data_IF_440112852866
#
_entry.id   IF_440112852866
#
_cell.length_a   1.000
_cell.length_b   1.000
_cell.length_c   1.000
_cell.angle_alpha   90.00
_cell.angle_beta   90.00
_cell.angle_gamma   90.00
#
_symmetry.space_group_name_H-M   'P 1'
#
loop_
_entity.id
_entity.type
_entity.pdbx_description
1 polymer ?
#
# COMPACT_ATOMS: atom_id res chain seq x y z
N UNK A 1 -7.33 8.00 8.06
CA UNK A 1 -7.48 8.70 6.93
C UNK A 1 -8.44 8.70 6.08
N UNK A 2 -10.01 9.07 6.09
CA UNK A 2 -10.01 8.53 4.75
C UNK A 2 -9.97 9.32 2.96
N UNK A 3 -9.25 8.71 2.44
CA UNK A 3 -8.68 9.51 1.30
C UNK A 3 -9.75 9.39 0.15
N UNK A 4 -10.05 10.57 0.35
CA UNK A 4 -11.24 11.44 -1.11
C UNK A 4 -10.58 11.01 -2.01
N UNK A 5 -10.72 10.09 -3.61
CA UNK A 5 -10.25 10.24 -4.83
C UNK A 5 -11.30 11.30 -5.66
N UNK A 6 -11.16 11.94 -6.64
CA UNK A 6 -11.81 11.52 -8.17
C UNK A 6 -11.66 10.85 -8.96
N UNK A 7 -12.76 10.14 -9.28
CA UNK A 7 -12.63 8.55 -10.54
C UNK A 7 -13.37 8.80 -11.08
N UNK A 8 -13.37 8.43 -12.56
CA UNK A 8 -14.30 8.66 -13.71
C UNK A 8 -14.56 6.87 -13.66
N UNK A 9 -16.18 7.09 -13.65
CA UNK A 9 -16.89 6.13 -13.91
C UNK A 9 -18.30 6.06 -14.09
N UNK A 10 -18.69 4.77 -14.95
CA UNK A 10 -20.44 4.21 -14.87
C UNK A 10 -21.22 5.10 -14.02
N UNK A 11 -21.75 5.74 -14.99
CA UNK A 11 -23.21 6.67 -14.70
C UNK A 11 -24.00 5.23 -14.01
N UNK A 12 -25.58 6.14 -13.42
CA UNK A 12 -26.56 5.34 -12.38
C UNK A 12 -26.23 4.48 -11.88
N UNK A 13 -25.34 4.46 -10.67
CA UNK A 13 -24.87 2.83 -9.80
C UNK A 13 -25.36 3.70 -8.65
N UNK A 14 -25.86 2.50 -7.83
CA UNK A 14 -26.36 3.24 -6.36
C UNK A 14 -25.33 3.40 -5.48
N UNK A 15 -25.18 4.23 -4.72
CA UNK A 15 -24.14 4.30 -3.51
C UNK A 15 -23.17 5.39 -3.94
N UNK A 16 -23.21 5.62 -5.44
CA UNK A 16 -22.30 6.41 -6.06
C UNK A 16 -22.44 7.94 -5.54
N UNK A 17 -21.32 8.82 -5.05
CA UNK A 17 -21.25 10.16 -4.96
C UNK A 17 -20.97 10.82 -6.46
N UNK A 18 -21.97 11.33 -7.40
CA UNK A 18 -21.35 12.15 -8.55
C UNK A 18 -20.90 13.77 -8.48
N UNK A 19 -20.27 13.82 -8.99
CA UNK A 19 -19.36 15.31 -9.10
C UNK A 19 -20.43 16.02 -9.99
N UNK A 20 -20.56 17.29 -9.09
CA UNK A 20 -22.37 18.45 -10.46
C UNK A 20 -21.65 19.31 -10.54
N UNK A 21 -22.24 20.19 -11.92
CA UNK A 21 -21.62 21.28 -12.30
C UNK A 21 -22.74 21.81 -13.00
N UNK A 22 -23.33 22.58 -12.53
CA UNK A 22 -24.69 23.08 -12.23
C UNK A 22 -25.53 22.37 -12.63
N UNK A 23 -25.74 21.55 -11.71
CA UNK A 23 -26.94 20.77 -11.21
C UNK A 23 -27.03 19.52 -12.45
N UNK A 24 -25.88 19.41 -12.99
CA UNK A 24 -25.93 18.34 -13.77
C UNK A 24 -24.50 17.48 -13.53
N UNK A 25 -24.69 15.96 -13.74
CA UNK A 25 -23.54 15.24 -13.32
C UNK A 25 -22.00 15.29 -14.16
N UNK A 26 -20.92 15.66 -14.22
CA UNK A 26 -19.87 15.92 -14.87
C UNK A 26 -19.39 14.67 -15.68
N UNK A 27 -19.31 15.15 -16.81
CA UNK A 27 -19.12 13.62 -17.59
C UNK A 27 -17.32 13.65 -18.08
N UNK A 28 -16.96 12.42 -18.29
CA UNK A 28 -15.24 12.57 -17.89
C UNK A 28 -14.64 11.59 -19.16
N UNK A 29 -15.86 11.08 -19.92
CA UNK A 29 -15.48 10.29 -21.03
C UNK A 29 -16.67 9.01 -21.39
N UNK A 30 -15.89 8.47 -22.51
CA UNK A 30 -16.31 7.03 -22.58
C UNK A 30 -15.60 5.79 -22.22
N UNK A 31 -15.84 4.73 -21.98
CA UNK A 31 -15.27 3.63 -21.52
C UNK A 31 -14.78 2.98 -23.34
N UNK A 32 -13.77 1.96 -23.38
CA UNK A 32 -13.65 1.33 -24.20
C UNK A 32 -14.72 0.47 -25.04
N UNK A 33 -16.22 0.41 -24.16
CA UNK A 33 -16.82 0.00 -24.88
C UNK A 33 -18.07 0.90 -25.12
N UNK A 34 -17.96 1.97 -25.26
CA UNK A 34 -19.06 2.94 -25.86
C UNK A 34 -19.49 3.98 -24.30
N UNK A 35 -19.86 3.52 -23.08
CA UNK A 35 -20.95 3.84 -22.09
C UNK A 35 -20.09 5.17 -21.27
N UNK A 36 -20.74 6.40 -21.42
CA UNK A 36 -20.44 7.45 -20.91
C UNK A 36 -20.04 7.22 -19.45
N UNK A 37 -18.78 7.88 -19.03
CA UNK A 37 -18.55 7.73 -17.81
C UNK A 37 -18.52 9.34 -17.39
N UNK A 38 -18.89 9.19 -15.77
CA UNK A 38 -19.35 10.63 -15.31
C UNK A 38 -18.41 10.52 -13.93
N UNK A 39 -17.97 11.62 -13.08
CA UNK A 39 -16.91 11.97 -12.29
C UNK A 39 -17.59 11.24 -11.21
N UNK A 40 -17.06 10.63 -10.41
CA UNK A 40 -17.84 10.12 -8.82
C UNK A 40 -16.33 10.44 -7.80
N UNK A 41 -17.18 10.69 -6.77
CA UNK A 41 -16.01 11.14 -5.83
C UNK A 41 -16.29 9.50 -4.96
N UNK A 42 -15.24 8.84 -5.09
CA UNK A 42 -14.60 7.72 -4.35
C UNK A 42 -14.21 7.58 -2.96
N UNK A 43 -14.76 7.09 -1.77
CA UNK A 43 -14.38 7.01 -0.74
C UNK A 43 -13.49 5.73 -0.75
N UNK A 44 -12.16 5.77 -0.91
CA UNK A 44 -11.00 4.62 -0.49
C UNK A 44 -11.48 4.40 0.87
N UNK A 45 -11.92 3.88 1.24
CA UNK A 45 -12.24 3.47 2.79
C UNK A 45 -11.47 2.18 2.98
N UNK A 46 -11.07 0.84 1.52
CA UNK A 46 -10.64 0.04 1.94
C UNK A 46 -8.90 0.30 1.77
N UNK A 47 -8.21 1.48 1.54
CA UNK A 47 -6.76 1.64 1.64
C UNK A 47 -6.31 2.37 3.43
N UNK A 48 -7.27 1.61 4.37
CA UNK A 48 -7.22 2.03 5.49
C UNK A 48 -6.26 0.60 6.02
N UNK A 49 -4.99 1.20 7.13
CA UNK A 49 -4.34 0.50 7.36
C UNK A 49 -5.40 -1.20 8.33
N UNK A 50 -5.22 -2.04 8.05
CA UNK A 50 -6.55 -3.35 7.83
C UNK A 50 -5.86 -3.78 9.68
N UNK A 51 -7.03 -3.46 10.18
CA UNK A 51 -6.87 -3.65 12.06
C UNK A 51 -6.08 -5.29 12.01
N UNK A 52 -4.53 -5.01 12.76
CA UNK A 52 -3.52 -6.37 12.88
C UNK A 52 -2.84 -6.60 11.87
N UNK A 53 -2.68 -5.17 10.88
CA UNK A 53 -1.79 -5.12 10.04
C UNK A 53 -0.19 -4.51 11.07
N UNK A 54 -0.36 -4.54 11.94
CA UNK A 54 1.11 -3.92 13.30
C UNK A 54 1.96 -5.07 13.41
N UNK A 55 0.46 -6.13 13.75
CA UNK A 55 0.86 -7.58 14.47
C UNK A 55 1.58 -7.95 13.39
N UNK A 56 0.72 -8.59 12.42
CA UNK A 56 1.76 -9.09 11.08
C UNK A 56 3.25 -8.58 10.81
N UNK A 57 2.95 -7.61 10.38
CA UNK A 57 4.47 -6.14 10.39
C UNK A 57 5.69 -6.22 11.13
N UNK A 58 5.25 -6.50 12.45
CA UNK A 58 5.99 -6.83 13.52
C UNK A 58 6.45 -8.51 13.66
N UNK A 59 5.74 -9.39 13.59
CA UNK A 59 5.96 -10.54 13.46
C UNK A 59 7.06 -10.61 11.88
N UNK A 60 6.78 -10.52 10.60
CA UNK A 60 7.66 -10.50 9.71
C UNK A 60 9.05 -9.77 9.31
N UNK A 61 8.70 -8.02 10.32
CA UNK A 61 9.92 -7.65 10.56
C UNK A 61 10.70 -7.91 11.42
N UNK A 62 10.35 -8.89 12.45
CA UNK A 62 10.70 -9.10 13.34
C UNK A 62 11.75 -10.63 12.95
N UNK A 63 11.46 -11.35 11.98
CA UNK A 63 12.03 -12.70 11.84
C UNK A 63 13.08 -11.74 10.93
N UNK A 64 12.80 -10.68 9.64
CA UNK A 64 13.81 -10.48 8.61
C UNK A 64 15.29 -9.66 9.68
N UNK A 65 15.07 -9.30 10.40
CA UNK A 65 15.79 -8.26 11.62
C UNK A 65 16.88 -10.03 12.40
N UNK A 66 15.79 -10.84 13.07
CA UNK A 66 16.57 -12.08 13.13
C UNK A 66 17.74 -12.77 12.67
N UNK A 67 17.51 -12.58 11.22
CA UNK A 67 17.88 -13.83 10.08
C UNK A 67 19.71 -12.21 10.13
N UNK A 68 18.98 -11.41 10.05
CA UNK A 68 20.48 -10.09 9.90
C UNK A 68 20.86 -10.27 10.96
N UNK A 69 20.46 -10.51 12.07
CA UNK A 69 21.23 -10.61 13.29
C UNK A 69 22.25 -12.11 13.60
N UNK A 70 21.61 -12.90 13.31
CA UNK A 70 22.30 -14.11 13.10
C UNK A 70 23.44 -14.42 12.27
N UNK A 71 23.23 -13.49 10.68
CA UNK A 71 23.86 -13.38 10.11
C UNK A 71 24.97 -12.80 10.47
N UNK A 72 25.02 -11.29 11.56
CA UNK A 72 25.96 -10.43 11.82
C UNK A 72 26.39 -11.04 12.93
N UNK A 73 25.98 -11.66 13.87
CA UNK A 73 27.12 -12.64 14.78
C UNK A 73 27.95 -14.20 14.33
N UNK A 74 27.64 -14.17 13.18
CA UNK A 74 28.78 -15.13 12.48
C UNK A 74 29.38 -14.40 11.87
N UNK A 75 29.27 -13.09 11.29
CA UNK A 75 30.48 -12.31 10.76
C UNK A 75 31.46 -11.79 11.67
N UNK A 76 31.10 -11.71 12.89
CA UNK A 76 32.06 -11.17 13.98
C UNK A 76 32.27 -12.20 14.51
N UNK A 77 32.00 -13.36 15.05
CA UNK A 77 32.86 -14.70 15.27
C UNK A 77 33.91 -15.10 14.31
N UNK A 78 33.86 -14.78 13.04
CA UNK A 78 34.28 -15.27 11.76
C UNK A 78 35.32 -14.28 12.13
N UNK A 79 35.43 -12.67 11.96
CA UNK A 79 36.28 -11.97 12.10
C UNK A 79 37.31 -12.10 13.36
N UNK A 80 37.02 -12.32 14.38
CA UNK A 80 37.39 -12.56 15.81
C UNK A 80 38.24 -13.74 15.28
N UNK A 81 37.78 -14.73 15.51
CA UNK A 81 38.74 -16.01 14.73
C UNK A 81 40.11 -15.96 13.91
N UNK A 82 39.72 -15.12 12.64
CA UNK A 82 40.36 -15.40 11.71
C UNK A 82 41.45 -13.60 11.68
N UNK A 83 41.43 -12.60 12.64
CA UNK A 83 42.06 -11.93 13.31
C UNK A 83 43.20 -12.38 14.47
N UNK A 84 42.91 -13.68 15.42
CA UNK A 84 43.61 -13.84 16.47
C UNK A 84 44.91 -15.34 15.75
N UNK A 85 44.12 -15.77 14.50
CA UNK A 85 45.57 -16.12 13.40
C UNK A 85 46.23 -16.03 12.81
N UNK A 86 46.24 -14.51 12.73
CA UNK A 86 47.46 -13.86 11.11
C UNK A 86 48.37 -13.22 12.38
N UNK A 87 48.53 -13.39 13.05
CA UNK A 87 50.01 -13.33 13.39
C UNK A 87 50.84 -14.50 14.22
N UNK A 88 51.52 -15.17 13.13
CA UNK A 88 52.26 -16.31 14.26
C UNK A 88 52.66 -17.29 13.05
#
# INVERSE_FOLDING_TARGET
MALSAVVCGPGGVAGVTYALAAGREIGCGTDSSGNALFLQVSTLSDDQPVMGGEVVGLEIGGAVLGVLAVAWCLRVVRDFIYSDGGEG
#
